data_IF_483077738076
#
_entry.id   IF_483077738076
#
_cell.length_a   1.000
_cell.length_b   1.000
_cell.length_c   1.000
_cell.angle_alpha   90.00
_cell.angle_beta   90.00
_cell.angle_gamma   90.00
#
_symmetry.space_group_name_H-M   'P 1'
#
loop_
_entity.id
_entity.type
_entity.pdbx_description
1 polymer ?
#
# COMPACT_ATOMS: atom_id res chain seq x y z
N UNK A 1 14.55 13.10 -8.72
CA UNK A 1 14.40 14.58 -9.63
C UNK A 1 15.88 13.94 -10.35
N UNK A 2 15.65 13.02 -12.18
CA UNK A 2 16.65 13.17 -13.10
C UNK A 2 16.57 14.69 -13.56
N UNK A 3 18.10 15.52 -13.42
CA UNK A 3 18.88 16.49 -14.03
C UNK A 3 19.73 16.04 -15.08
N UNK A 4 18.86 16.51 -16.55
CA UNK A 4 20.58 16.21 -17.39
C UNK A 4 20.55 17.42 -18.36
N UNK A 5 21.80 17.87 -18.40
CA UNK A 5 23.09 18.96 -18.57
C UNK A 5 23.29 18.66 -20.05
N UNK A 6 22.29 19.07 -21.18
CA UNK A 6 22.70 19.13 -22.30
C UNK A 6 23.15 20.42 -23.00
N UNK A 7 24.10 20.48 -24.04
CA UNK A 7 24.35 21.57 -24.41
C UNK A 7 23.11 22.52 -25.57
N UNK A 8 23.20 23.58 -25.90
CA UNK A 8 22.07 24.25 -26.49
C UNK A 8 21.93 23.91 -28.18
N UNK A 9 23.12 23.49 -28.56
CA UNK A 9 23.34 23.03 -29.59
C UNK A 9 22.90 21.47 -30.12
N UNK A 10 22.31 20.91 -28.92
CA UNK A 10 22.36 19.51 -29.19
C UNK A 10 20.38 19.39 -29.29
N UNK A 11 20.21 20.85 -29.34
CA UNK A 11 18.33 20.60 -29.37
C UNK A 11 18.34 20.70 -30.31
N UNK A 12 17.30 20.09 -30.99
CA UNK A 12 16.32 20.72 -32.24
C UNK A 12 15.28 21.21 -31.86
N UNK A 13 14.62 22.04 -32.67
CA UNK A 13 13.41 22.82 -32.26
C UNK A 13 11.97 21.75 -33.24
N UNK A 14 11.49 20.92 -32.20
CA UNK A 14 10.78 20.07 -33.26
C UNK A 14 9.29 21.26 -33.05
N UNK A 15 8.69 20.77 -34.09
CA UNK A 15 7.30 22.01 -34.25
C UNK A 15 6.32 21.53 -33.58
N UNK A 16 5.13 22.63 -33.33
CA UNK A 16 3.66 22.07 -32.47
C UNK A 16 3.27 20.77 -32.82
N UNK A 17 3.46 20.31 -33.88
CA UNK A 17 2.58 19.47 -34.91
C UNK A 17 3.16 17.85 -34.58
N UNK A 18 4.68 17.79 -34.22
CA UNK A 18 5.40 16.63 -34.24
C UNK A 18 5.44 16.59 -32.59
N UNK A 19 5.01 17.29 -31.64
CA UNK A 19 4.72 17.52 -30.00
C UNK A 19 3.64 16.50 -30.26
N UNK A 20 2.91 16.62 -30.57
CA UNK A 20 1.56 16.05 -30.74
C UNK A 20 1.71 14.25 -31.02
N UNK A 21 2.31 14.21 -31.77
CA UNK A 21 2.54 12.65 -32.41
C UNK A 21 4.26 12.10 -31.87
N UNK A 22 4.83 12.71 -30.77
CA UNK A 22 5.71 11.67 -30.09
C UNK A 22 5.72 12.16 -28.95
N UNK A 23 4.78 12.62 -28.51
CA UNK A 23 4.33 12.03 -26.74
C UNK A 23 3.73 10.48 -26.86
N UNK A 24 4.62 10.15 -25.80
CA UNK A 24 4.10 8.06 -26.41
C UNK A 24 2.81 7.92 -26.31
N UNK A 25 2.04 7.34 -26.65
CA UNK A 25 1.05 6.76 -26.94
C UNK A 25 0.75 5.63 -25.40
N UNK A 26 1.37 6.49 -24.01
CA UNK A 26 0.89 5.77 -22.65
C UNK A 26 -0.30 6.47 -21.94
N UNK A 27 -0.96 7.33 -22.68
CA UNK A 27 -1.88 7.96 -22.51
C UNK A 27 -3.10 7.27 -21.60
N UNK A 28 -3.35 5.69 -22.96
CA UNK A 28 -4.79 5.19 -22.40
C UNK A 28 -4.37 4.20 -21.39
N UNK A 29 -3.46 3.82 -21.18
CA UNK A 29 -3.03 2.83 -20.15
C UNK A 29 -3.11 3.72 -19.21
N UNK A 30 -2.12 4.92 -18.51
CA UNK A 30 -1.84 5.38 -17.58
C UNK A 30 -3.14 5.86 -17.07
N UNK A 31 -4.03 6.34 -18.19
CA UNK A 31 -5.08 6.97 -17.17
C UNK A 31 -5.86 5.93 -16.54
N UNK A 32 -6.62 4.77 -17.47
CA UNK A 32 -7.04 3.28 -16.97
C UNK A 32 -6.57 2.90 -15.65
N UNK A 33 -4.87 2.93 -15.43
CA UNK A 33 -4.73 2.91 -14.24
C UNK A 33 -4.27 3.63 -13.00
N UNK A 34 -4.34 4.94 -13.53
CA UNK A 34 -4.66 6.18 -12.57
C UNK A 34 -6.70 5.62 -11.84
N UNK A 35 -7.13 5.85 -12.62
CA UNK A 35 -8.60 5.44 -12.35
C UNK A 35 -8.71 4.43 -11.47
N UNK A 36 -7.87 3.23 -11.88
CA UNK A 36 -8.23 2.09 -11.13
C UNK A 36 -7.37 2.07 -9.27
N UNK A 37 -6.40 2.81 -9.45
CA UNK A 37 -5.89 3.22 -8.63
C UNK A 37 -6.25 4.39 -7.81
N UNK A 38 -6.88 5.45 -7.86
CA UNK A 38 -7.74 5.90 -7.47
C UNK A 38 -9.45 5.26 -6.91
N UNK A 39 -10.43 4.53 -7.18
CA UNK A 39 -10.97 3.93 -7.30
C UNK A 39 -10.70 2.74 -6.35
N UNK A 40 -9.45 2.01 -6.00
CA UNK A 40 -9.00 0.71 -5.28
C UNK A 40 -8.67 1.59 -3.80
N UNK A 41 -8.39 3.01 -3.84
CA UNK A 41 -8.39 4.08 -2.32
C UNK A 41 -9.34 4.33 -1.97
N UNK A 42 -10.27 4.85 -2.85
CA UNK A 42 -11.82 5.09 -2.37
C UNK A 42 -12.24 4.09 -1.51
N UNK A 43 -12.20 2.85 -2.14
CA UNK A 43 -12.96 1.74 -1.49
C UNK A 43 -11.56 0.95 -0.58
N UNK A 44 -10.81 1.17 -0.02
CA UNK A 44 -9.61 0.52 0.39
C UNK A 44 -10.12 0.91 2.06
N UNK A 45 -10.50 -0.42 2.90
CA UNK A 45 -11.50 -0.29 4.35
C UNK A 45 -9.87 -0.26 5.37
N UNK A 46 -9.24 0.26 5.86
CA UNK A 46 -8.77 0.65 6.94
C UNK A 46 -8.17 -0.23 7.95
N UNK A 47 -9.37 -1.34 8.05
CA UNK A 47 -9.35 -2.54 9.28
C UNK A 47 -9.87 -4.09 7.99
N UNK A 48 -9.19 -4.78 8.81
CA UNK A 48 -9.30 -5.81 8.55
C UNK A 48 -9.40 -7.03 9.55
N UNK A 49 -10.51 -7.90 9.45
CA UNK A 49 -11.08 -8.67 10.71
C UNK A 49 -10.52 -10.27 10.14
N UNK A 50 -9.78 -10.89 10.79
CA UNK A 50 -9.16 -12.52 10.51
C UNK A 50 -9.42 -13.49 11.90
N UNK A 51 -10.09 -12.85 12.54
CA UNK A 51 -11.08 -13.91 13.69
C UNK A 51 -11.25 -14.99 13.47
N UNK A 52 -11.34 -16.11 13.88
CA UNK A 52 -11.82 -17.15 13.71
C UNK A 52 -11.38 -17.91 12.13
N UNK A 53 -10.39 -17.38 11.68
CA UNK A 53 -9.38 -17.40 10.22
C UNK A 53 -8.47 -18.78 10.96
N UNK A 54 -7.59 -19.92 10.34
CA UNK A 54 -6.63 -20.98 10.34
C UNK A 54 -5.54 -19.81 10.45
N UNK A 55 -4.42 -20.02 10.91
CA UNK A 55 -3.48 -19.37 10.73
C UNK A 55 -2.74 -18.50 9.57
N UNK A 56 -2.44 -20.35 8.84
CA UNK A 56 -2.40 -19.55 7.29
C UNK A 56 -3.02 -18.73 6.80
N UNK A 57 -4.77 -18.94 6.56
CA UNK A 57 -5.45 -18.19 6.37
C UNK A 57 -5.24 -16.51 6.60
N UNK A 58 -5.31 -16.52 7.91
CA UNK A 58 -4.78 -15.22 8.45
C UNK A 58 -3.72 -14.62 7.79
N UNK A 59 -2.83 -15.31 7.84
CA UNK A 59 -1.39 -15.20 7.43
C UNK A 59 -1.59 -14.35 5.54
N UNK A 60 -2.58 -15.14 5.17
CA UNK A 60 -2.13 -14.69 3.44
C UNK A 60 -2.98 -13.97 3.43
N UNK A 61 -4.52 -13.31 4.23
CA UNK A 61 -5.23 -12.40 4.39
C UNK A 61 -4.51 -11.07 4.61
N UNK A 62 -3.93 -11.04 5.96
CA UNK A 62 -2.80 -10.13 6.32
C UNK A 62 -1.79 -9.74 4.86
N UNK A 63 -1.29 -10.72 4.67
CA UNK A 63 0.22 -10.31 3.38
C UNK A 63 -0.85 -9.54 2.17
N UNK A 64 -2.00 -9.64 2.00
CA UNK A 64 -2.67 -9.24 0.73
C UNK A 64 -3.17 -7.33 1.15
N UNK A 65 -3.64 -7.46 2.54
CA UNK A 65 -3.88 -6.52 3.03
C UNK A 65 -3.05 -5.36 3.34
N UNK A 66 -1.95 -5.87 4.03
CA UNK A 66 -0.58 -5.23 3.62
C UNK A 66 -0.38 -4.17 2.49
N UNK A 67 0.10 -5.81 1.43
CA UNK A 67 0.12 -4.84 0.14
C UNK A 67 -0.20 -4.11 -0.37
N UNK A 68 -1.84 -4.35 -0.56
CA UNK A 68 -2.82 -3.47 -0.81
C UNK A 68 -2.85 -1.95 -0.38
N UNK A 69 -2.22 -1.94 0.88
CA UNK A 69 -2.20 -0.69 2.02
C UNK A 69 -1.04 0.59 1.59
N UNK A 70 0.13 -0.17 1.22
CA UNK A 70 1.43 0.26 0.33
C UNK A 70 1.16 0.55 -0.72
N UNK A 71 0.55 -0.10 -1.50
CA UNK A 71 0.16 0.68 -2.99
C UNK A 71 -0.90 1.44 -2.75
N UNK A 72 -2.20 1.74 -2.23
CA UNK A 72 -2.60 2.79 -2.39
C UNK A 72 -2.28 4.00 -0.88
N UNK A 73 -1.07 3.87 -0.19
CA UNK A 73 -0.40 4.91 0.11
C UNK A 73 -1.30 5.18 1.31
N UNK A 74 -2.09 4.10 2.09
CA UNK A 74 -2.27 4.53 3.61
C UNK A 74 -1.68 4.47 4.58
N UNK A 75 -1.77 5.57 5.57
CA UNK A 75 -0.88 5.97 6.42
C UNK A 75 -0.96 4.77 8.29
N UNK A 76 -2.01 4.16 8.08
CA UNK A 76 -2.43 3.52 9.56
C UNK A 76 -3.36 2.29 8.87
N UNK A 77 -3.12 1.12 9.30
CA UNK A 77 -4.42 0.49 9.34
C UNK A 77 -4.50 -0.45 10.62
N UNK A 78 -5.51 -1.16 10.53
CA UNK A 78 -5.86 -2.23 12.00
C UNK A 78 -6.23 -3.72 11.60
N UNK A 79 -5.62 -4.55 12.34
CA UNK A 79 -5.93 -5.58 12.29
C UNK A 79 -6.34 -6.23 13.17
N UNK A 80 -8.01 -6.28 13.29
CA UNK A 80 -8.41 -7.43 14.08
C UNK A 80 -8.21 -8.96 14.16
N UNK A 81 -7.33 -9.19 14.65
CA UNK A 81 -7.28 -11.07 14.95
C UNK A 81 -7.87 -11.51 16.21
N UNK A 82 -8.02 -10.93 17.38
CA UNK A 82 -8.82 -11.29 18.76
C UNK A 82 -7.83 -11.49 19.63
N UNK A 83 -7.96 -11.81 21.05
CA UNK A 83 -7.38 -12.04 21.85
C UNK A 83 -6.59 -13.46 22.19
N UNK A 84 -7.60 -14.56 22.34
CA UNK A 84 -7.05 -15.57 22.20
C UNK A 84 -6.43 -16.21 23.27
N UNK A 85 -5.46 -17.33 22.50
CA UNK A 85 -4.66 -17.31 23.16
C UNK A 85 -3.13 -16.81 22.39
N UNK A 86 -3.43 -15.75 21.93
CA UNK A 86 -2.31 -14.98 21.42
C UNK A 86 -1.22 -15.06 20.00
N UNK A 87 -1.74 -16.47 19.04
CA UNK A 87 -1.16 -17.47 18.21
C UNK A 87 -1.56 -16.25 17.18
N UNK A 88 -2.35 -15.75 16.62
CA UNK A 88 -2.77 -14.99 15.23
C UNK A 88 -1.81 -13.56 15.42
N UNK A 89 -1.53 -12.49 17.07
CA UNK A 89 -1.15 -12.08 16.89
C UNK A 89 0.03 -12.10 16.68
N UNK A 90 1.00 -13.25 17.90
CA UNK A 90 2.05 -13.31 17.78
C UNK A 90 2.86 -13.76 15.98
N UNK A 91 1.96 -14.36 15.34
CA UNK A 91 2.09 -14.89 13.87
C UNK A 91 2.06 -13.54 13.08
N UNK A 92 1.07 -12.41 12.86
CA UNK A 92 1.47 -11.12 12.08
C UNK A 92 2.16 -10.32 12.86
N UNK A 93 1.99 -10.18 13.88
CA UNK A 93 3.51 -9.30 14.34
C UNK A 93 5.21 -9.92 13.70
N UNK A 94 5.23 -11.33 13.76
CA UNK A 94 6.70 -11.68 13.36
C UNK A 94 6.51 -11.78 11.52
N UNK A 95 5.33 -11.57 11.03
CA UNK A 95 5.15 -11.41 9.39
C UNK A 95 5.34 -10.04 9.11
N UNK A 96 4.91 -8.91 10.13
CA UNK A 96 4.59 -7.63 9.93
C UNK A 96 6.52 -7.23 10.14
N UNK A 97 7.03 -7.64 10.92
CA UNK A 97 8.69 -7.44 10.97
C UNK A 97 9.41 -7.61 9.82
N UNK A 98 9.26 -7.81 8.71
CA UNK A 98 9.72 -8.74 7.78
C UNK A 98 9.48 -8.11 6.72
N UNK A 99 8.21 -7.09 6.46
CA UNK A 99 7.71 -6.51 5.17
C UNK A 99 8.71 -5.04 5.66
N UNK A 100 9.05 -4.50 4.45
CA UNK A 100 9.49 -3.04 4.34
C UNK A 100 8.50 -2.34 4.10
N UNK A 101 8.58 -0.78 4.36
CA UNK A 101 7.78 -0.07 4.39
C UNK A 101 6.65 0.12 5.84
N UNK A 102 6.96 -0.82 6.63
CA UNK A 102 6.09 -0.53 8.07
C UNK A 102 7.18 -0.23 8.84
N UNK A 103 6.47 1.13 9.22
CA UNK A 103 6.96 2.22 10.17
C UNK A 103 7.12 1.73 11.75
N UNK A 104 6.53 1.42 12.06
CA UNK A 104 5.95 0.49 13.45
C UNK A 104 4.48 -0.03 13.64
N UNK A 105 4.34 -1.05 14.49
CA UNK A 105 3.24 -1.36 14.89
C UNK A 105 2.77 -1.59 16.19
N UNK A 106 2.00 -1.84 17.11
CA UNK A 106 1.46 -2.00 18.13
C UNK A 106 -0.01 -2.11 18.87
N UNK A 107 0.08 -2.91 19.74
CA UNK A 107 -1.55 -3.44 20.09
C UNK A 107 -2.11 -1.95 20.07
N UNK A 108 -3.63 -1.99 20.03
CA UNK A 108 -4.14 -0.62 20.42
C UNK A 108 -4.42 -0.62 21.93
N UNK A 109 -5.12 0.45 21.59
CA UNK A 109 -5.32 0.91 22.97
C UNK A 109 -6.64 0.44 23.64
N UNK A 110 -6.41 0.13 25.20
CA UNK A 110 -7.69 -0.36 25.67
C UNK A 110 -9.09 -0.26 25.53
N UNK A 111 -9.35 1.24 25.36
CA UNK A 111 -10.83 1.02 24.94
C UNK A 111 -10.83 0.74 23.45
N UNK A 112 -10.02 0.65 22.73
CA UNK A 112 -10.73 0.37 21.06
C UNK A 112 -10.31 -1.10 20.93
N UNK A 113 -10.09 -1.83 21.68
CA UNK A 113 -10.04 -3.04 21.89
C UNK A 113 -8.44 -4.09 22.40
N UNK A 114 -7.72 -3.02 22.68
CA UNK A 114 -6.34 -3.61 23.52
C UNK A 114 -5.69 -4.85 22.36
N UNK A 115 -5.15 -5.88 23.22
CA UNK A 115 -4.25 -6.34 22.54
C UNK A 115 -4.82 -7.24 21.21
N UNK A 116 -6.34 -7.18 21.33
CA UNK A 116 -7.11 -8.13 20.46
C UNK A 116 -6.53 -7.10 18.88
N UNK A 117 -6.23 -6.52 18.58
CA UNK A 117 -5.99 -5.37 17.83
C UNK A 117 -4.53 -5.14 17.20
N UNK A 118 -4.38 -4.88 16.70
CA UNK A 118 -2.75 -4.97 15.64
C UNK A 118 -2.99 -3.65 15.20
N UNK A 119 -2.80 -2.41 15.36
CA UNK A 119 -2.27 -0.77 14.37
C UNK A 119 -1.47 -1.45 13.67
N UNK A 120 -0.96 -0.74 12.61
CA UNK A 120 0.37 -0.92 12.03
C UNK A 120 0.34 0.25 10.99
N UNK A 121 1.41 0.97 11.45
CA UNK A 121 1.85 2.51 10.52
C UNK A 121 2.85 2.24 9.78
N UNK A 122 2.89 2.98 8.32
CA UNK A 122 3.40 2.51 7.19
C UNK A 122 4.84 3.89 7.24
N UNK A 123 5.64 4.32 6.31
CA UNK A 123 6.29 4.67 5.95
C UNK A 123 6.03 6.00 5.47
#
# INVERSE_FOLDING_TARGET
MIKSTLKLEQLEKVSKGQIKRDTPKSTFVAAQTADSMHEKKLNFRQELDVRGMRADEALQAVTYFIDDAILVGIASVRILHGTGAGILRQLIRQYLHTVPGIARYQDEHVQFGGSGITVVEME
#
